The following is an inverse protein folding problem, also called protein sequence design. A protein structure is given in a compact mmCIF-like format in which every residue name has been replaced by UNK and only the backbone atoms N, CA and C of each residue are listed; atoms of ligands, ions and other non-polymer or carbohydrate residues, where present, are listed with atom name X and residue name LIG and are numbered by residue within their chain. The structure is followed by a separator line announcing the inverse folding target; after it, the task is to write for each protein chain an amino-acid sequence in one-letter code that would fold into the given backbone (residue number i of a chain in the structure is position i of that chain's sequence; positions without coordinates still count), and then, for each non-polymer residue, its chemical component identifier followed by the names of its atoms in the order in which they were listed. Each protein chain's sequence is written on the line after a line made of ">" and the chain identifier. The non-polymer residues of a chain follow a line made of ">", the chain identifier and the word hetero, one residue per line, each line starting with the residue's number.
data_IF_585268155203
#
_entry.id   IF_585268155203
#
_cell.length_a   1.000
_cell.length_b   1.000
_cell.length_c   1.000
_cell.angle_alpha   90.00
_cell.angle_beta   90.00
_cell.angle_gamma   90.00
#
_symmetry.space_group_name_H-M   'P 1'
#
loop_
_entity.id
_entity.type
_entity.pdbx_description
1 polymer ?
#
# COMPACT_ATOMS: atom_id res chain seq x y z
N UNK A 1 12.15 10.17 7.07
CA UNK A 1 11.48 8.56 6.93
C UNK A 1 11.32 8.27 8.19
N UNK A 2 10.11 8.40 8.76
CA UNK A 2 10.08 7.34 9.82
C UNK A 2 10.63 5.96 9.83
N UNK A 3 11.14 5.77 10.90
CA UNK A 3 11.84 4.47 11.12
C UNK A 3 10.79 3.60 11.81
N UNK A 4 10.26 2.38 11.71
CA UNK A 4 9.63 1.25 12.06
C UNK A 4 10.34 0.36 12.63
N UNK A 5 9.50 -0.40 13.76
CA UNK A 5 10.16 -1.78 14.03
C UNK A 5 10.57 -2.41 13.61
N UNK A 6 11.36 -3.27 13.49
CA UNK A 6 12.04 -4.67 12.32
C UNK A 6 12.62 -4.18 11.24
N UNK A 7 12.56 -2.36 11.24
CA UNK A 7 13.26 -2.44 9.39
C UNK A 7 14.59 -2.78 9.06
N UNK A 8 15.49 -3.00 10.57
CA UNK A 8 16.94 -3.35 10.25
C UNK A 8 16.65 -5.36 10.01
N UNK A 9 15.72 -5.60 10.35
CA UNK A 9 15.48 -7.23 10.41
C UNK A 9 15.12 -7.37 8.79
N UNK A 10 14.12 -6.34 8.20
CA UNK A 10 13.28 -6.61 7.20
C UNK A 10 14.74 -6.61 5.84
N UNK A 11 15.27 -5.48 6.15
CA UNK A 11 16.52 -4.97 5.04
C UNK A 11 17.33 -6.36 5.40
N UNK A 12 17.45 -6.98 6.17
CA UNK A 12 18.69 -7.92 6.34
C UNK A 12 18.37 -9.06 6.01
N UNK A 13 17.11 -9.72 5.94
CA UNK A 13 16.47 -10.73 5.58
C UNK A 13 16.20 -10.60 3.76
N UNK A 14 15.26 -9.07 3.26
CA UNK A 14 14.76 -9.30 2.14
C UNK A 14 15.47 -8.25 1.29
N UNK A 15 16.73 -7.71 1.67
CA UNK A 15 17.21 -7.19 0.62
C UNK A 15 16.99 -5.32 0.83
N UNK A 16 18.10 -4.28 0.76
CA UNK A 16 17.57 -2.91 1.33
C UNK A 16 16.63 -2.18 0.02
N UNK A 17 16.06 -1.85 0.65
CA UNK A 17 14.68 -1.10 0.19
C UNK A 17 15.18 -0.08 -1.16
N UNK A 18 14.41 0.95 -2.45
CA UNK A 18 14.68 1.90 -2.49
C UNK A 18 14.01 2.54 -1.54
N UNK A 19 14.36 3.94 -1.44
CA UNK A 19 13.89 5.31 -0.26
C UNK A 19 13.67 6.09 -1.39
N UNK A 20 12.12 6.49 -1.63
CA UNK A 20 11.43 7.81 -2.40
C UNK A 20 10.67 8.75 -1.25
N UNK A 21 11.00 9.93 -1.73
CA UNK A 21 10.27 10.44 -1.50
C UNK A 21 9.58 11.95 -1.63
N UNK A 22 8.31 12.15 -1.30
CA UNK A 22 7.35 12.76 -1.97
C UNK A 22 6.59 13.97 -0.82
N UNK A 23 6.16 14.84 -1.82
CA UNK A 23 5.85 16.41 -0.97
C UNK A 23 4.41 16.23 -1.58
N UNK A 24 3.67 16.35 -0.51
CA UNK A 24 2.13 16.41 -0.76
C UNK A 24 1.55 17.71 -0.87
N UNK A 25 2.23 18.70 -0.32
CA UNK A 25 1.41 20.00 -0.73
C UNK A 25 1.20 19.93 1.48
N UNK A 26 -0.20 20.91 0.93
CA UNK A 26 -1.21 21.33 2.36
C UNK A 26 -2.16 20.51 1.55
N UNK A 27 -2.49 19.10 2.46
CA UNK A 27 -3.76 18.80 2.35
C UNK A 27 -5.21 19.49 3.42
N UNK A 28 -5.07 20.40 3.36
CA UNK A 28 -6.03 20.49 4.67
C UNK A 28 -6.54 20.12 5.50
N UNK A 29 -8.21 19.80 5.50
CA UNK A 29 -9.09 18.51 6.41
C UNK A 29 -9.63 17.78 5.28
N UNK A 30 -8.66 17.11 4.44
CA UNK A 30 -9.21 16.05 3.36
C UNK A 30 -9.81 14.68 4.08
N UNK A 31 -10.98 14.54 4.40
CA UNK A 31 -11.31 13.43 5.47
C UNK A 31 -11.00 12.00 5.02
N UNK A 32 -11.36 11.84 3.66
CA UNK A 32 -10.88 10.39 3.02
C UNK A 32 -9.26 10.38 3.58
N UNK A 33 -8.33 11.26 3.36
CA UNK A 33 -7.10 11.32 3.34
C UNK A 33 -6.92 11.09 4.64
N UNK A 34 -7.38 11.80 5.76
CA UNK A 34 -7.29 12.15 7.29
C UNK A 34 -7.95 10.52 8.09
N UNK A 35 -8.93 10.15 7.56
CA UNK A 35 -9.41 9.04 7.89
C UNK A 35 -8.54 7.96 7.88
N UNK A 36 -7.78 7.98 6.74
CA UNK A 36 -6.54 6.56 6.95
C UNK A 36 -5.82 6.50 7.74
N UNK A 37 -5.45 7.66 7.83
CA UNK A 37 -3.93 8.05 9.12
C UNK A 37 -4.37 8.45 10.49
N UNK A 38 -5.41 8.29 10.38
CA UNK A 38 -5.78 8.70 12.29
C UNK A 38 -5.54 7.76 13.28
N UNK A 39 -4.85 6.77 13.08
CA UNK A 39 -4.47 5.62 14.16
C UNK A 39 -2.58 5.18 13.57
N UNK A 40 -2.14 5.44 12.10
CA UNK A 40 -0.69 5.24 12.16
C UNK A 40 -0.39 6.03 11.83
N UNK A 41 0.95 5.87 11.38
CA UNK A 41 1.71 6.70 10.89
C UNK A 41 2.61 6.34 9.58
N UNK A 42 2.50 4.84 9.67
CA UNK A 42 3.08 3.64 8.22
C UNK A 42 2.29 3.03 7.94
N UNK A 43 2.23 2.30 6.83
CA UNK A 43 1.41 1.22 6.57
C UNK A 43 2.33 0.18 5.78
N UNK A 44 2.02 -0.96 5.77
CA UNK A 44 2.75 -2.18 4.34
C UNK A 44 1.81 -1.86 3.56
N UNK A 45 2.33 -2.00 2.48
CA UNK A 45 1.88 -2.14 0.62
C UNK A 45 2.37 -3.60 0.16
N UNK A 46 1.10 -4.50 0.01
CA UNK A 46 1.82 -5.77 -0.22
C UNK A 46 1.13 -6.37 -1.41
N UNK A 47 2.89 -6.09 -2.29
CA UNK A 47 2.37 -6.41 -3.53
C UNK A 47 2.63 -7.93 -3.91
N UNK A 48 1.20 -8.35 -3.75
CA UNK A 48 1.39 -9.54 -3.56
C UNK A 48 1.28 -10.95 -5.53
N UNK A 49 2.24 -11.07 -6.23
CA UNK A 49 2.44 -11.63 -7.24
C UNK A 49 1.62 -12.94 -6.98
N UNK A 50 0.99 -13.39 -8.40
CA UNK A 50 -0.11 -14.23 -8.75
C UNK A 50 0.92 -15.13 -9.91
N UNK A 51 0.05 -16.03 -10.40
CA UNK A 51 0.11 -16.74 -11.61
C UNK A 51 0.10 -16.07 -12.67
N UNK A 52 1.49 -16.18 -13.42
CA UNK A 52 1.78 -15.41 -14.72
C UNK A 52 1.99 -14.08 -14.54
N UNK A 53 2.91 -14.02 -13.00
CA UNK A 53 3.58 -12.44 -13.00
C UNK A 53 2.17 -11.64 -12.63
N UNK A 54 1.19 -11.89 -12.54
CA UNK A 54 0.15 -10.58 -12.18
C UNK A 54 0.57 -10.03 -10.64
N UNK A 55 -0.66 -9.17 -10.53
CA UNK A 55 -0.32 -8.53 -9.38
C UNK A 55 -1.55 -8.54 -8.37
N UNK A 56 -1.87 -8.83 -7.46
CA UNK A 56 -3.57 -8.49 -6.73
C UNK A 56 -3.68 -7.07 -5.99
N UNK A 57 -5.07 -7.08 -6.45
CA UNK A 57 -6.18 -5.44 -6.42
C UNK A 57 -6.96 -6.01 -5.86
N UNK A 58 -7.65 -4.87 -5.05
CA UNK A 58 -8.52 -4.99 -3.97
C UNK A 58 -9.34 -3.71 -4.51
N UNK A 59 -10.41 -3.62 -4.01
CA UNK A 59 -11.35 -2.99 -3.84
C UNK A 59 -12.73 -2.98 -2.37
N UNK A 60 -13.04 -1.85 -1.79
CA UNK A 60 -13.59 -1.39 -0.43
C UNK A 60 -15.17 -1.52 -1.34
N UNK A 61 -16.16 -1.38 -0.73
CA UNK A 61 -17.65 -1.46 -0.90
C UNK A 61 -17.55 0.41 -0.80
N UNK A 62 -17.09 1.28 0.01
CA UNK A 62 -17.31 2.34 0.21
C UNK A 62 -16.36 3.21 -0.76
N UNK A 63 -15.60 2.66 -1.58
CA UNK A 63 -14.56 3.53 -2.59
C UNK A 63 -15.81 3.96 -3.68
N UNK A 64 -15.57 5.05 -4.65
CA UNK A 64 -15.52 5.00 -5.40
C UNK A 64 -15.67 4.00 -6.88
N UNK A 65 -17.22 3.61 -7.46
CA UNK A 65 -17.30 2.41 -8.25
C UNK A 65 -15.52 2.89 -9.46
N UNK A 66 -15.18 1.51 -9.63
CA UNK A 66 -14.19 1.23 -10.31
C UNK A 66 -13.12 1.34 -9.81
N UNK A 67 -12.99 1.89 -7.89
CA UNK A 67 -11.30 1.97 -7.45
C UNK A 67 -10.93 0.52 -7.13
N UNK A 68 -9.77 0.64 -7.43
CA UNK A 68 -8.82 -0.42 -7.10
C UNK A 68 -7.35 -0.13 -6.94
N UNK A 69 -7.01 -1.08 -5.71
CA UNK A 69 -5.65 -0.79 -5.32
C UNK A 69 -5.12 -1.99 -4.43
N UNK A 70 -3.67 -1.86 -4.54
CA UNK A 70 -2.58 -2.98 -3.65
C UNK A 70 -3.54 -3.14 -2.53
N UNK A 71 -3.00 -4.19 -1.87
CA UNK A 71 -3.61 -3.99 -0.60
C UNK A 71 -3.04 -3.48 0.28
N UNK A 72 -3.23 -3.33 1.70
CA UNK A 72 -2.17 -2.53 2.30
C UNK A 72 -2.92 -2.25 3.87
N UNK A 73 -2.42 -1.93 5.15
CA UNK A 73 -2.87 -1.75 5.96
C UNK A 73 -1.81 -1.44 7.26
N UNK A 74 -2.37 -1.02 8.34
CA UNK A 74 -1.34 -0.32 8.82
C UNK A 74 -0.67 -0.73 9.75
N UNK A 75 0.51 -0.20 10.11
CA UNK A 75 2.05 -0.72 11.15
C UNK A 75 1.20 -0.17 12.32
N UNK A 76 1.19 -1.09 13.27
CA UNK A 76 0.64 -0.64 15.30
C UNK A 76 2.14 -0.01 15.74
N UNK A 77 1.69 0.62 16.75
CA UNK A 77 2.65 1.25 17.24
C UNK A 77 3.56 0.42 17.87
N UNK A 78 5.06 0.06 17.80
CA UNK A 78 6.06 -0.84 18.26
C UNK A 78 5.62 -2.30 17.41
N UNK A 79 5.07 -2.46 16.62
CA UNK A 79 4.16 -3.31 15.72
C UNK A 79 5.93 -3.89 14.53
N UNK A 80 6.74 -4.90 14.72
CA UNK A 80 7.58 -5.35 13.71
C UNK A 80 7.08 -5.33 12.10
N UNK A 81 7.64 -4.68 11.37
CA UNK A 81 6.95 -3.88 9.96
C UNK A 81 6.56 -5.63 9.64
N UNK A 82 7.53 -7.00 9.74
CA UNK A 82 7.09 -7.88 8.73
C UNK A 82 6.11 -8.88 9.84
N UNK A 83 5.91 -8.38 10.64
CA UNK A 83 4.59 -9.03 11.58
C UNK A 83 3.18 -8.49 10.94
N UNK A 84 3.17 -7.36 10.72
CA UNK A 84 2.60 -6.24 9.92
C UNK A 84 2.03 -7.00 8.97
N UNK A 85 3.34 -7.08 8.13
CA UNK A 85 2.83 -7.59 6.60
C UNK A 85 2.40 -8.93 6.55
N UNK A 86 2.54 -10.15 7.58
CA UNK A 86 1.68 -11.01 7.72
C UNK A 86 0.58 -10.90 8.22
N UNK A 87 0.14 -10.23 9.06
CA UNK A 87 -1.40 -9.98 9.76
C UNK A 87 -1.81 -9.29 8.53
N UNK A 88 -1.80 -8.17 7.70
CA UNK A 88 -2.47 -7.52 6.53
C UNK A 88 -2.85 -8.60 5.83
N UNK A 89 -1.30 -9.13 5.14
CA UNK A 89 -1.54 -10.34 4.66
C UNK A 89 -2.91 -11.43 5.10
N UNK A 90 -2.96 -12.25 5.56
CA UNK A 90 -4.11 -12.94 6.25
C UNK A 90 -5.76 -12.22 6.51
N UNK A 91 -5.22 -11.11 6.84
CA UNK A 91 -6.75 -10.25 7.30
C UNK A 91 -7.23 -9.72 6.12
N UNK A 92 -6.64 -9.18 5.22
CA UNK A 92 -7.34 -8.26 3.85
C UNK A 92 -7.20 -9.56 2.11
N UNK A 93 -6.99 -10.53 2.14
CA UNK A 93 -6.64 -11.50 1.61
C UNK A 93 -6.72 -13.43 1.93
N UNK A 94 -6.79 -13.43 3.06
CA UNK A 94 -7.10 -14.47 3.48
C UNK A 94 -5.60 -15.68 3.00
N UNK A 95 -4.83 -15.14 2.65
CA UNK A 95 -3.65 -15.48 1.39
C UNK A 95 -2.64 -16.09 2.29
N UNK A 96 -2.15 -17.25 2.42
CA UNK A 96 -0.94 -17.45 3.09
C UNK A 96 0.70 -16.54 1.74
N UNK A 97 0.76 -16.03 1.72
CA UNK A 97 2.20 -14.76 0.69
C UNK A 97 3.14 -15.14 1.76
N UNK A 98 4.35 -14.93 1.11
CA UNK A 98 5.31 -15.20 1.95
C UNK A 98 6.17 -13.89 1.06
N UNK A 99 6.55 -13.18 2.12
CA UNK A 99 7.38 -12.00 1.53
C UNK A 99 9.13 -12.55 0.67
N UNK A 100 9.11 -12.49 -0.24
CA UNK A 100 10.36 -12.71 -0.77
C UNK A 100 11.49 -11.32 -1.30
N UNK A 101 10.86 -9.97 -1.07
CA UNK A 101 11.78 -8.69 -1.21
C UNK A 101 10.98 -7.56 -0.74
N UNK A 102 11.94 -7.37 0.03
CA UNK A 102 11.74 -5.52 0.51
C UNK A 102 12.20 -4.57 -0.80
N UNK A 103 10.87 -4.06 -1.32
CA UNK A 103 10.84 -3.18 -2.53
C UNK A 103 11.48 -1.98 -2.41
N UNK A 104 10.25 -1.43 -1.11
CA UNK A 104 10.50 0.18 -0.95
C UNK A 104 10.10 0.91 0.57
N UNK A 105 10.94 2.12 0.68
CA UNK A 105 10.72 2.46 1.74
C UNK A 105 9.71 3.61 0.81
N UNK A 106 8.60 4.63 1.19
CA UNK A 106 7.88 5.66 0.36
C UNK A 106 7.82 6.47 1.19
N UNK A 107 8.22 7.94 1.53
CA UNK A 107 7.99 8.96 2.90
C UNK A 107 7.42 10.17 2.29
N UNK A 108 6.40 10.30 3.20
CA UNK A 108 5.47 11.43 2.67
C UNK A 108 6.07 12.79 3.58
N UNK A 109 6.17 13.61 2.67
CA UNK A 109 5.59 15.19 3.78
C UNK A 109 4.57 15.88 3.41
N UNK A 110 4.15 16.44 3.93
CA UNK A 110 2.82 16.98 3.79
C UNK A 110 2.34 18.05 4.98
N UNK A 111 1.60 18.94 4.96
CA UNK A 111 1.04 19.72 5.31
C UNK A 111 -0.86 19.76 5.83
N UNK A 112 -0.71 19.89 7.41
CA UNK A 112 -2.15 19.99 7.77
C UNK A 112 -2.40 21.68 7.97
N UNK A 113 -3.26 22.34 7.04
CA UNK A 113 -2.80 23.80 8.34
C UNK A 113 -2.05 24.41 7.73
N UNK A 114 -0.67 24.16 6.98
CA UNK A 114 0.98 25.16 7.79
C UNK A 114 1.87 23.67 8.70
N UNK A 115 0.92 22.87 9.12
CA UNK A 115 1.64 22.46 10.32
C UNK A 115 2.11 21.13 9.56
N UNK A 116 3.24 20.60 9.58
CA UNK A 116 4.07 19.75 8.78
C UNK A 116 3.77 18.15 9.72
N UNK A 117 4.07 17.75 8.86
CA UNK A 117 3.03 15.80 9.00
C UNK A 117 4.22 15.17 8.41
N UNK A 118 4.92 13.62 8.55
CA UNK A 118 5.34 12.74 7.93
C UNK A 118 4.84 11.49 8.15
N UNK A 119 4.60 10.68 6.85
CA UNK A 119 4.34 9.07 6.71
C UNK A 119 5.09 8.52 6.14
N UNK A 120 4.66 7.05 6.49
CA UNK A 120 5.72 6.30 5.84
C UNK A 120 4.92 4.76 5.08
N UNK A 121 5.38 4.32 3.73
CA UNK A 121 4.90 3.27 3.56
C UNK A 121 5.83 2.17 3.04
N UNK A 122 5.84 0.95 3.68
CA UNK A 122 6.81 0.25 3.06
C UNK A 122 6.20 -0.83 2.52
N UNK A 123 7.11 -1.34 1.43
CA UNK A 123 6.52 -2.18 0.14
C UNK A 123 7.46 -3.18 -0.34
N UNK A 124 6.57 -4.26 0.15
CA UNK A 124 6.70 -5.56 -0.04
C UNK A 124 6.41 -6.33 -0.85
N UNK A 125 7.21 -7.38 -1.66
CA UNK A 125 6.99 -8.63 -2.59
C UNK A 125 6.66 -9.57 -2.34
N UNK A 126 5.52 -10.21 -2.13
CA UNK A 126 4.98 -11.51 -1.79
C UNK A 126 4.56 -12.05 -2.82
N UNK A 127 5.16 -13.95 -2.39
CA UNK A 127 4.97 -14.66 -3.32
C UNK A 127 3.63 -15.90 -3.09
N UNK A 128 3.76 -17.00 -3.47
CA UNK A 128 3.27 -18.50 -3.00
C UNK A 128 1.88 -18.20 -2.21
N UNK A 129 1.15 -17.12 -2.23
CA UNK A 129 -0.25 -17.12 -1.88
C UNK A 129 -1.16 -17.96 -2.49
N UNK A 130 -1.37 -19.43 -2.66
CA UNK A 130 -2.17 -20.31 -3.72
C UNK A 130 -3.76 -20.00 -3.32
N UNK A 131 -4.38 -20.15 -3.97
CA UNK A 131 -6.09 -20.35 -3.40
C UNK A 131 -6.61 -19.32 -3.54
N UNK A 132 -8.07 -18.93 -4.09
CA UNK A 132 -8.48 -17.54 -4.14
C UNK A 132 -8.81 -17.02 -2.67
N UNK A 133 -8.30 -15.39 -3.09
CA UNK A 133 -8.77 -14.41 -2.27
C UNK A 133 -10.17 -14.11 -1.98
N UNK A 134 -10.24 -14.03 -0.21
CA UNK A 134 -11.07 -14.21 0.73
C UNK A 134 -10.69 -13.25 1.97
N UNK A 135 -11.21 -12.05 1.98
CA UNK A 135 -11.05 -11.22 3.51
C UNK A 135 -11.22 -11.96 4.89
N UNK A 136 -10.54 -11.86 5.48
CA UNK A 136 -10.73 -12.85 7.18
C UNK A 136 -11.40 -11.37 7.97
N UNK A 137 -11.01 -10.42 7.80
CA UNK A 137 -11.78 -9.33 8.35
C UNK A 137 -13.04 -8.47 7.65
N UNK A 138 -13.99 -8.91 8.06
CA UNK A 138 -15.27 -7.87 7.62
C UNK A 138 -15.61 -6.13 8.13
N UNK A 139 -14.33 -6.05 9.05
CA UNK A 139 -14.20 -4.56 9.31
C UNK A 139 -13.71 -3.55 8.27
N UNK A 140 -13.03 -4.56 7.46
CA UNK A 140 -12.48 -3.98 5.85
C UNK A 140 -12.96 -3.31 5.20
N UNK A 141 -14.29 -4.26 4.61
CA UNK A 141 -15.07 -3.96 3.91
C UNK A 141 -14.54 -4.22 2.23
N UNK A 142 -13.82 -4.68 2.31
CA UNK A 142 -13.42 -5.54 1.28
C UNK A 142 -14.04 -6.20 0.29
N UNK A 143 -14.72 -5.49 -0.99
CA UNK A 143 -15.79 -6.13 -1.69
C UNK A 143 -15.63 -6.90 -2.94
N UNK A 144 -14.20 -7.03 -2.91
CA UNK A 144 -13.44 -7.60 -4.69
C UNK A 144 -12.51 -7.83 -4.37
N UNK A 145 -11.29 -8.93 -5.42
CA UNK A 145 -10.16 -8.85 -5.99
C UNK A 145 -10.07 -8.91 -7.59
N UNK A 146 -9.58 -8.35 -8.48
CA UNK A 146 -8.42 -8.53 -9.58
C UNK A 146 -7.70 -8.79 -9.40
N UNK A 147 -6.68 -9.41 -10.83
CA UNK A 147 -5.66 -9.79 -10.51
C UNK A 147 -5.25 -8.77 -11.82
N UNK A 148 -3.75 -7.94 -12.36
CA UNK A 148 -3.67 -7.49 -13.02
C UNK A 148 -1.89 -7.97 -13.29
N UNK A 149 -1.41 -7.32 -14.74
CA UNK A 149 -0.46 -7.38 -15.08
C UNK A 149 0.41 -6.06 -14.95
N UNK A 150 1.79 -5.87 -15.01
CA UNK A 150 2.32 -4.70 -14.81
C UNK A 150 1.87 -3.44 -15.56
N UNK A 151 1.75 -3.56 -16.94
CA UNK A 151 1.44 -2.12 -17.58
C UNK A 151 -0.14 -2.10 -17.16
N UNK A 152 -1.12 -2.94 -16.85
CA UNK A 152 -2.75 -2.48 -16.36
C UNK A 152 -2.53 -1.97 -14.76
N UNK A 153 -1.37 -2.20 -14.11
CA UNK A 153 -1.00 -1.65 -12.62
C UNK A 153 -0.42 -0.11 -13.01
N UNK A 154 0.10 0.03 -13.99
CA UNK A 154 0.45 1.84 -14.43
C UNK A 154 -1.18 2.03 -15.00
N UNK A 155 -1.84 2.01 -15.35
CA UNK A 155 -3.10 2.40 -15.70
C UNK A 155 -4.19 2.87 -14.48
N UNK A 156 -3.90 1.82 -13.60
CA UNK A 156 -4.69 1.46 -12.08
C UNK A 156 -3.90 3.08 -11.14
N UNK A 157 -2.74 3.07 -11.22
CA UNK A 157 -1.96 4.41 -10.87
C UNK A 157 -2.82 5.46 -11.61
N UNK A 158 -2.89 5.59 -12.80
CA UNK A 158 -3.20 7.08 -13.57
C UNK A 158 -4.90 6.70 -13.02
N UNK A 159 -5.79 6.21 -13.25
CA UNK A 159 -7.05 6.12 -12.14
C UNK A 159 -7.08 6.97 -11.28
N UNK A 160 -5.87 6.17 -10.47
CA UNK A 160 -6.25 6.51 -9.17
C UNK A 160 -6.14 8.45 -8.75
N UNK A 161 -5.27 9.19 -9.70
CA UNK A 161 -4.70 9.92 -9.63
C UNK A 161 -5.93 10.96 -9.98
N UNK A 162 -6.74 10.44 -11.25
CA UNK A 162 -8.10 11.29 -11.56
C UNK A 162 -9.65 10.93 -10.33
N UNK A 163 -8.66 10.28 -9.96
CA UNK A 163 -10.23 10.01 -8.87
C UNK A 163 -10.82 11.39 -8.43
N UNK A 164 -12.11 12.11 -8.35
CA UNK A 164 -12.57 13.44 -8.11
C UNK A 164 -13.32 13.58 -6.70
N UNK A 165 -13.38 15.20 -6.49
CA UNK A 165 -14.20 15.09 -5.53
C UNK A 165 -13.04 14.65 -4.36
N UNK A 166 -14.41 13.88 -2.75
CA UNK A 166 -13.89 13.92 -1.60
C UNK A 166 -12.48 13.03 -1.67
N UNK A 167 -12.75 12.37 -2.64
CA UNK A 167 -11.32 11.41 -3.07
C UNK A 167 -10.03 11.74 -3.56
N UNK A 168 -9.81 12.82 -3.77
CA UNK A 168 -8.72 13.34 -4.99
C UNK A 168 -7.68 13.46 -4.63
N UNK A 169 -7.09 13.82 -3.27
CA UNK A 169 -5.94 13.98 -2.18
C UNK A 169 -5.49 12.04 -1.94
N UNK A 170 -7.12 11.50 -1.21
CA UNK A 170 -6.62 10.02 -1.12
C UNK A 170 -6.21 9.53 -2.82
N UNK A 171 -6.81 9.21 -3.97
CA UNK A 171 -6.46 8.82 -4.66
C UNK A 171 -5.05 9.41 -5.61
N UNK A 172 -4.54 10.25 -5.59
CA UNK A 172 -3.35 10.79 -5.79
C UNK A 172 -2.17 10.35 -4.79
N UNK A 173 -2.09 10.18 -3.44
CA UNK A 173 -1.40 9.48 -2.67
C UNK A 173 -1.27 8.10 -2.82
N UNK A 174 -2.66 7.29 -2.81
CA UNK A 174 -2.28 5.96 -3.24
C UNK A 174 -1.81 5.73 -4.57
N UNK A 175 -2.00 6.21 -5.53
CA UNK A 175 -1.24 6.26 -7.18
C UNK A 175 0.07 6.17 -6.82
N UNK A 176 0.92 6.64 -5.32
CA UNK A 176 2.66 6.62 -5.71
C UNK A 176 3.18 5.74 -5.54
N UNK A 177 2.03 4.58 -4.26
CA UNK A 177 2.74 2.81 -4.60
C UNK A 177 2.51 2.48 -5.35
N UNK A 178 1.15 2.66 -6.41
CA UNK A 178 1.37 1.89 -7.74
C UNK A 178 2.25 1.69 -8.83
N UNK A 179 2.31 3.36 -9.22
CA UNK A 179 3.98 3.93 -9.67
C UNK A 179 5.34 3.68 -9.46
N UNK A 180 5.15 3.81 -8.16
CA UNK A 180 6.53 2.78 -7.93
C UNK A 180 6.81 1.32 -8.10
N UNK A 181 5.38 0.91 -7.77
CA UNK A 181 5.59 -0.89 -8.14
C UNK A 181 6.09 -0.90 -9.37
N UNK A 182 5.40 -0.40 -10.10
CA UNK A 182 5.39 -0.10 -11.83
C UNK A 182 6.57 -0.22 -12.21
N UNK A 183 7.27 1.27 -11.55
CA UNK A 183 8.45 1.18 -12.01
C UNK A 183 10.03 0.53 -11.73
N UNK A 184 10.35 -0.05 -10.31
CA UNK A 184 10.94 -0.71 -9.90
C UNK A 184 10.92 -2.41 -10.22
N UNK A 185 9.66 -2.77 -10.70
CA UNK A 185 9.26 -3.89 -11.39
C UNK A 185 9.67 -4.20 -12.53
N UNK A 186 9.67 -3.36 -13.43
CA UNK A 186 10.19 -3.07 -14.65
C UNK A 186 11.99 -2.99 -15.08
N UNK A 187 12.40 -2.78 -13.89
CA UNK A 187 13.81 -2.70 -13.83
C UNK A 187 14.57 -3.71 -13.28
N UNK A 188 13.77 -5.04 -12.83
CA UNK A 188 14.09 -6.17 -12.44
C UNK A 188 14.08 -7.30 -13.59
#
# INVERSE_FOLDING_TARGET
>A
CLSAAGLAEAEGRYGRPEVRRYDLGDVGDEERFWEMWRARQAEVVLVIRRAGGRVLLQTKSFYPEGTWRLPSGGVHAGEPLLEAVRRETLEETGLAAEVVRFLGVLCYHFRRHGQPQERASYVFLLENGAGHPAPKDEAERISGFREVSLPELALVSQQLEQIPGEWAVWGRFRALAHRFVDEVMRET
#
